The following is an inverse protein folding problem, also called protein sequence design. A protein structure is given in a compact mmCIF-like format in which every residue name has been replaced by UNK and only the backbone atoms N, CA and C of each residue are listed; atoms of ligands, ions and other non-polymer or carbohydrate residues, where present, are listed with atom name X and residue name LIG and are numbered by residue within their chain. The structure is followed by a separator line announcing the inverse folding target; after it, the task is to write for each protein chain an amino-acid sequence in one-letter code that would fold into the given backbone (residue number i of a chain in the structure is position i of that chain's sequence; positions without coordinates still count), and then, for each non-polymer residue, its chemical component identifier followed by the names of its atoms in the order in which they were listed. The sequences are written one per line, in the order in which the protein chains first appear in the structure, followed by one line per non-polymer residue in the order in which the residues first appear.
data_IF_884004313350
#
_entry.id   IF_884004313350
#
_cell.length_a   1.000
_cell.length_b   1.000
_cell.length_c   1.000
_cell.angle_alpha   90.00
_cell.angle_beta   90.00
_cell.angle_gamma   90.00
#
_symmetry.space_group_name_H-M   'P 1'
#
loop_
_entity.id
_entity.type
_entity.pdbx_description
1 polymer ?
#
# COMPACT_ATOMS: atom_id res chain seq x y z
N UNK A 1 45.62 3.39 3.71
CA UNK A 1 46.68 2.68 4.91
C UNK A 1 46.41 3.34 6.54
N UNK A 2 46.02 2.98 7.43
CA UNK A 2 45.58 3.65 8.28
C UNK A 2 45.82 2.43 10.08
N UNK A 3 46.17 3.48 10.88
CA UNK A 3 46.94 2.68 12.71
C UNK A 3 45.67 2.67 13.25
N UNK A 4 45.35 1.50 13.55
CA UNK A 4 44.24 1.10 14.39
C UNK A 4 44.10 2.40 16.23
N UNK A 5 43.59 2.57 16.32
CA UNK A 5 43.58 3.83 17.55
C UNK A 5 43.72 2.69 18.69
N UNK A 6 43.32 1.42 18.94
CA UNK A 6 43.28 0.49 19.92
C UNK A 6 44.37 -0.02 20.07
N UNK A 7 45.25 -1.02 18.98
CA UNK A 7 46.35 -1.55 19.64
C UNK A 7 47.27 -0.96 18.72
N UNK A 8 47.08 -0.37 18.36
CA UNK A 8 48.31 1.31 17.61
C UNK A 8 49.18 0.49 16.24
N UNK A 9 48.82 -0.75 15.59
CA UNK A 9 49.27 -1.61 14.68
C UNK A 9 48.90 -1.01 13.39
N UNK A 10 49.90 -1.16 12.63
CA UNK A 10 49.59 -0.94 11.09
C UNK A 10 48.82 -1.72 10.31
N UNK A 11 48.09 -1.62 9.51
CA UNK A 11 47.46 -2.44 8.45
C UNK A 11 46.77 -3.98 9.25
N UNK A 12 46.04 -3.14 10.90
CA UNK A 12 45.16 -4.73 11.08
C UNK A 12 43.72 -4.67 10.95
N UNK A 13 43.13 -3.77 10.23
CA UNK A 13 42.30 -3.43 10.20
C UNK A 13 41.39 -4.31 9.01
N UNK A 14 40.73 -5.10 9.26
CA UNK A 14 40.18 -5.82 8.03
C UNK A 14 38.72 -5.19 7.32
N UNK A 15 38.60 -4.60 6.39
CA UNK A 15 36.90 -4.53 5.89
C UNK A 15 36.09 -5.54 6.29
N UNK A 16 35.23 -5.62 6.81
CA UNK A 16 34.37 -6.32 7.47
C UNK A 16 32.72 -5.50 7.17
N UNK A 17 32.61 -6.27 6.19
CA UNK A 17 30.68 -5.64 5.39
C UNK A 17 29.87 -6.20 6.81
N UNK A 18 30.16 -4.90 8.03
CA UNK A 18 28.68 -5.16 9.06
C UNK A 18 27.76 -4.93 8.23
N UNK A 19 26.96 -6.21 7.95
CA UNK A 19 25.50 -5.79 7.86
C UNK A 19 24.57 -5.15 8.74
N UNK A 20 24.63 -3.83 8.64
CA UNK A 20 23.51 -3.15 9.42
C UNK A 20 22.36 -3.37 10.22
N UNK A 21 22.31 -4.22 11.21
CA UNK A 21 21.38 -4.96 11.45
C UNK A 21 20.51 -3.68 12.42
N UNK A 22 20.64 -2.55 12.73
CA UNK A 22 20.22 -1.41 13.14
C UNK A 22 19.43 -0.42 12.65
N UNK A 23 18.16 -1.50 12.24
CA UNK A 23 16.77 -0.38 12.21
C UNK A 23 15.91 -0.01 11.00
N UNK A 24 16.48 -0.91 10.16
CA UNK A 24 15.11 -0.57 9.07
C UNK A 24 15.12 -2.46 8.61
N UNK A 25 14.47 -3.39 9.57
CA UNK A 25 13.49 -4.29 9.56
C UNK A 25 12.29 -4.17 8.97
N UNK A 26 12.10 -4.12 7.73
CA UNK A 26 10.83 -4.28 7.35
C UNK A 26 10.43 -5.27 7.80
N UNK A 27 9.67 -5.68 9.04
CA UNK A 27 9.08 -6.54 9.81
C UNK A 27 8.06 -7.00 8.35
N UNK A 28 8.13 -7.67 7.80
CA UNK A 28 6.56 -9.18 7.30
C UNK A 28 6.91 -10.16 8.73
N UNK A 29 5.83 -9.60 9.22
CA UNK A 29 5.54 -10.85 10.19
C UNK A 29 5.40 -11.61 9.42
N UNK A 30 5.92 -13.08 9.67
CA UNK A 30 5.52 -13.87 9.66
C UNK A 30 4.18 -14.52 10.65
N UNK A 31 3.38 -14.80 9.80
CA UNK A 31 2.42 -15.27 10.38
C UNK A 31 2.01 -16.84 9.31
N UNK A 32 2.46 -17.53 9.73
CA UNK A 32 2.17 -19.34 9.83
C UNK A 32 1.62 -19.43 8.29
N UNK A 33 2.98 -20.08 7.50
CA UNK A 33 2.73 -21.24 6.73
C UNK A 33 3.83 -21.43 6.74
N UNK A 34 4.16 -22.70 6.74
CA UNK A 34 5.60 -23.41 7.05
C UNK A 34 6.33 -23.53 5.52
N UNK A 35 7.39 -22.75 4.89
CA UNK A 35 7.95 -22.52 4.21
C UNK A 35 9.04 -20.99 3.75
N UNK A 36 10.17 -21.83 4.70
CA UNK A 36 11.63 -21.07 4.47
C UNK A 36 11.38 -20.36 3.17
N UNK A 37 11.19 -19.08 2.78
CA UNK A 37 11.63 -18.53 1.28
C UNK A 37 12.93 -18.39 1.61
N UNK A 38 13.59 -19.48 1.09
CA UNK A 38 15.07 -19.70 0.81
C UNK A 38 15.36 -18.88 -0.32
N UNK A 39 15.79 -17.38 -0.54
CA UNK A 39 16.23 -16.53 -1.92
C UNK A 39 16.63 -17.15 -2.42
N UNK A 40 16.99 -18.28 -2.89
CA UNK A 40 17.78 -19.20 -4.20
C UNK A 40 17.47 -18.88 -5.68
N UNK A 41 18.47 -18.28 -6.32
CA UNK A 41 18.27 -18.02 -8.07
C UNK A 41 17.57 -19.40 -8.08
N UNK A 42 16.55 -19.00 -9.13
CA UNK A 42 15.82 -20.56 -10.18
C UNK A 42 15.66 -19.74 -11.12
N UNK A 43 15.38 -20.59 -12.38
CA UNK A 43 14.94 -20.88 -13.82
C UNK A 43 13.81 -20.05 -13.64
N UNK A 44 13.44 -18.88 -14.20
CA UNK A 44 12.02 -18.23 -14.14
C UNK A 44 10.71 -19.35 -14.70
N UNK A 45 11.21 -20.01 -15.27
CA UNK A 45 10.55 -21.78 -15.85
C UNK A 45 10.06 -22.71 -15.01
N UNK A 46 10.66 -22.64 -14.18
CA UNK A 46 10.42 -23.48 -12.88
C UNK A 46 9.55 -23.62 -11.70
N UNK A 47 9.72 -21.52 -12.25
CA UNK A 47 8.22 -20.66 -11.39
C UNK A 47 6.67 -21.39 -11.49
N UNK A 48 6.42 -22.17 -10.39
CA UNK A 48 5.09 -22.53 -10.73
C UNK A 48 3.73 -21.37 -10.60
N UNK A 49 3.20 -21.17 -11.35
CA UNK A 49 2.26 -19.80 -11.43
C UNK A 49 1.18 -20.68 -10.82
N UNK A 50 0.72 -20.40 -9.09
CA UNK A 50 -0.69 -20.81 -9.67
C UNK A 50 -1.46 -19.98 -9.57
N UNK A 51 -2.88 -20.00 -9.76
CA UNK A 51 -3.76 -19.04 -10.59
C UNK A 51 -4.16 -18.22 -9.39
N UNK A 52 -3.37 -16.97 -9.44
CA UNK A 52 -3.45 -15.69 -9.10
C UNK A 52 -5.48 -14.75 -9.33
N UNK A 53 -6.16 -15.36 -8.79
CA UNK A 53 -7.25 -15.06 -8.43
C UNK A 53 -7.41 -14.00 -8.52
N UNK A 54 -7.82 -13.28 -9.56
CA UNK A 54 -7.57 -11.36 -9.86
C UNK A 54 -8.72 -10.36 -9.73
N UNK A 55 -9.06 -9.30 -8.45
CA UNK A 55 -10.51 -8.94 -7.99
C UNK A 55 -10.47 -7.41 -9.35
N UNK A 56 -11.79 -8.31 -9.84
CA UNK A 56 -12.31 -7.00 -10.88
C UNK A 56 -12.71 -5.93 -10.27
N UNK A 57 -11.86 -5.02 -10.93
CA UNK A 57 -12.62 -3.53 -10.36
C UNK A 57 -13.84 -3.67 -10.70
N UNK A 58 -14.38 -3.81 -11.71
CA UNK A 58 -15.70 -3.84 -12.51
C UNK A 58 -15.88 -2.62 -13.62
N UNK A 59 -14.71 -2.48 -13.79
CA UNK A 59 -14.39 -1.34 -15.10
C UNK A 59 -13.67 -2.49 -15.95
N UNK A 60 -14.32 -1.92 -17.18
CA UNK A 60 -13.65 -3.33 -18.15
C UNK A 60 -12.52 -2.15 -18.58
N UNK A 61 -12.51 -0.86 -19.03
CA UNK A 61 -11.39 -0.52 -19.32
C UNK A 61 -9.90 -0.48 -17.94
N UNK A 62 -10.33 -0.20 -17.19
CA UNK A 62 -9.25 -0.03 -15.63
C UNK A 62 -8.92 -1.97 -15.34
N UNK A 63 -9.66 -2.66 -15.57
CA UNK A 63 -9.53 -4.07 -15.74
C UNK A 63 -8.56 -4.31 -16.79
N UNK A 64 -9.04 -3.70 -17.81
CA UNK A 64 -7.81 -4.35 -19.75
C UNK A 64 -6.72 -3.69 -19.67
N UNK A 65 -6.27 -2.35 -18.51
CA UNK A 65 -5.18 -2.01 -17.99
C UNK A 65 -4.39 -2.50 -17.16
N UNK A 66 -5.06 -3.30 -16.07
CA UNK A 66 -4.51 -3.80 -14.98
C UNK A 66 -4.22 -5.65 -15.48
N UNK A 67 -4.57 -5.60 -16.82
CA UNK A 67 -4.20 -7.49 -17.24
C UNK A 67 -5.17 -8.10 -16.83
N UNK A 68 -6.59 -7.55 -16.35
CA UNK A 68 -7.28 -8.09 -15.77
C UNK A 68 -8.05 -8.57 -14.21
N UNK A 69 -7.55 -7.04 -13.99
CA UNK A 69 -7.86 -7.01 -12.90
C UNK A 69 -6.88 -6.85 -11.58
N UNK A 70 -7.57 -6.56 -10.19
CA UNK A 70 -6.50 -6.18 -9.84
C UNK A 70 -5.70 -7.35 -8.77
N UNK A 71 -4.29 -7.22 -9.15
CA UNK A 71 -3.83 -8.54 -8.09
C UNK A 71 -3.56 -8.61 -6.85
N UNK A 72 -4.43 -9.43 -6.25
CA UNK A 72 -4.28 -9.40 -4.71
C UNK A 72 -2.81 -9.05 -4.21
N UNK A 73 -2.50 -8.09 -2.95
CA UNK A 73 -1.36 -7.35 -2.22
C UNK A 73 -0.32 -6.76 -3.28
N UNK A 74 -1.17 -6.07 -4.41
CA UNK A 74 -0.50 -4.95 -5.30
C UNK A 74 -1.00 -3.78 -4.79
N UNK A 75 -0.16 -2.89 -5.08
CA UNK A 75 -0.10 -1.49 -4.92
C UNK A 75 -0.17 -0.87 -6.57
N UNK A 76 -1.22 0.00 -6.35
CA UNK A 76 -1.78 0.56 -7.79
C UNK A 76 -1.84 2.00 -7.79
N UNK A 77 -1.10 3.03 -8.34
CA UNK A 77 -0.52 4.25 -8.24
C UNK A 77 -1.46 4.77 -9.14
N UNK A 78 -2.87 5.56 -8.99
CA UNK A 78 -3.39 6.07 -9.80
C UNK A 78 -2.64 8.15 -9.96
N UNK A 79 -2.16 8.33 -11.22
CA UNK A 79 -1.50 9.55 -11.01
C UNK A 79 -2.33 10.69 -11.98
N UNK A 80 -2.39 11.86 -12.24
CA UNK A 80 -2.92 12.45 -13.19
C UNK A 80 -3.23 14.09 -12.66
N UNK A 81 -3.37 14.78 -13.83
CA UNK A 81 -3.61 16.54 -13.17
C UNK A 81 -5.03 16.24 -11.85
N UNK A 82 -4.57 17.71 -11.61
CA UNK A 82 -6.53 18.08 -10.72
C UNK A 82 -7.38 17.92 -11.15
N UNK A 83 -8.58 17.75 -10.72
CA UNK A 83 -9.51 18.07 -11.85
C UNK A 83 -9.97 16.95 -12.70
N UNK A 84 -8.99 16.19 -13.31
CA UNK A 84 -9.58 14.66 -14.45
C UNK A 84 -10.59 13.84 -13.81
N UNK A 85 -10.80 13.43 -12.57
CA UNK A 85 -11.98 12.59 -12.22
C UNK A 85 -10.92 12.24 -11.10
N UNK A 86 -10.03 11.68 -10.84
CA UNK A 86 -9.06 10.25 -10.03
C UNK A 86 -10.07 10.23 -9.01
N UNK A 87 -10.52 10.99 -8.32
CA UNK A 87 -11.41 10.74 -7.05
C UNK A 87 -13.09 9.91 -7.24
N UNK A 88 -13.42 10.34 -8.39
CA UNK A 88 -14.38 10.05 -8.74
C UNK A 88 -14.64 8.79 -9.15
N UNK A 89 -13.38 8.05 -10.04
CA UNK A 89 -13.27 6.99 -10.85
C UNK A 89 -13.04 5.98 -9.22
N UNK A 90 -12.24 6.55 -8.37
CA UNK A 90 -11.81 5.48 -7.10
C UNK A 90 -13.11 5.51 -6.57
N UNK A 91 -13.84 5.96 -6.16
CA UNK A 91 -15.05 5.89 -5.37
C UNK A 91 -15.77 5.28 -6.32
N UNK A 92 -15.65 5.30 -7.61
CA UNK A 92 -16.86 4.52 -8.78
C UNK A 92 -16.23 2.88 -8.60
N UNK A 93 -14.98 3.03 -8.68
CA UNK A 93 -14.13 1.37 -8.44
C UNK A 93 -14.74 0.70 -7.15
N UNK A 94 -14.57 1.47 -6.02
CA UNK A 94 -14.77 1.04 -4.34
C UNK A 94 -16.24 0.70 -4.70
N UNK A 95 -17.00 1.56 -5.24
CA UNK A 95 -18.70 0.94 -5.17
C UNK A 95 -18.85 -0.17 -5.85
N UNK A 96 -18.45 -0.32 -7.09
CA UNK A 96 -18.45 -1.70 -8.20
C UNK A 96 -17.71 -2.91 -7.21
N UNK A 97 -16.86 -3.05 -6.62
CA UNK A 97 -15.96 -3.83 -5.90
C UNK A 97 -17.18 -4.09 -4.59
N UNK A 98 -17.64 -3.48 -4.06
CA UNK A 98 -18.23 -3.07 -2.80
C UNK A 98 -19.83 -3.87 -3.19
N UNK A 99 -20.24 -3.53 -4.39
CA UNK A 99 -21.37 -4.57 -5.10
C UNK A 99 -20.93 -5.70 -4.82
N UNK A 100 -20.15 -6.43 -5.32
CA UNK A 100 -19.44 -7.91 -5.29
C UNK A 100 -19.62 -8.56 -4.17
N UNK A 101 -20.24 -7.60 -3.20
CA UNK A 101 -20.02 -8.07 -1.71
C UNK A 101 -18.70 -8.50 -1.21
N UNK A 102 -18.01 -7.76 -1.71
CA UNK A 102 -16.53 -7.30 -1.14
C UNK A 102 -16.24 -6.20 -0.04
N UNK A 103 -15.79 -6.65 0.81
CA UNK A 103 -15.79 -5.78 1.87
C UNK A 103 -14.46 -4.23 1.16
N UNK A 104 -15.01 -3.60 1.03
CA UNK A 104 -13.46 -2.45 0.72
C UNK A 104 -13.81 -1.21 1.42
N UNK A 105 -12.95 -0.59 1.97
CA UNK A 105 -12.07 0.87 3.06
C UNK A 105 -11.59 1.93 1.95
N UNK A 106 -12.36 2.88 1.89
CA UNK A 106 -12.00 3.98 1.43
C UNK A 106 -12.12 4.90 2.30
N UNK A 107 -10.60 5.20 2.36
CA UNK A 107 -9.66 6.17 3.23
C UNK A 107 -9.80 7.26 2.61
N UNK A 108 -10.37 8.80 3.01
CA UNK A 108 -10.71 10.23 2.81
C UNK A 108 -9.65 10.81 3.61
N UNK A 109 -8.55 11.84 3.22
CA UNK A 109 -7.74 12.61 3.86
C UNK A 109 -8.33 14.09 3.51
N UNK A 110 -8.97 14.51 2.14
CA UNK A 110 -9.78 15.72 1.82
C UNK A 110 -10.83 15.88 2.12
N UNK A 111 -11.50 15.01 2.30
CA UNK A 111 -13.38 15.50 2.11
C UNK A 111 -13.50 14.49 2.75
N UNK A 112 -14.93 15.23 3.84
CA UNK A 112 -16.04 15.08 5.09
C UNK A 112 -16.27 13.52 4.06
N UNK A 113 -17.12 12.50 5.24
CA UNK A 113 -17.20 11.13 5.08
C UNK A 113 -19.06 11.54 4.21
N UNK A 114 -19.84 12.86 4.83
CA UNK A 114 -20.84 13.52 4.52
C UNK A 114 -21.07 13.74 2.74
N UNK A 115 -19.98 14.47 2.11
CA UNK A 115 -19.32 14.70 0.45
C UNK A 115 -18.89 14.01 0.08
N UNK A 116 -18.09 13.00 0.75
CA UNK A 116 -17.81 11.38 -0.03
C UNK A 116 -19.34 10.73 -0.22
N UNK A 117 -19.97 10.43 0.70
CA UNK A 117 -21.23 9.50 0.71
C UNK A 117 -22.19 10.73 -0.57
N UNK A 118 -22.25 12.01 -0.78
CA UNK A 118 -22.81 12.76 -1.69
C UNK A 118 -22.37 12.82 -3.19
N UNK A 119 -21.26 12.50 -3.35
CA UNK A 119 -20.54 12.37 -4.55
C UNK A 119 -20.93 10.79 -4.43
N UNK A 120 -20.94 9.83 -4.04
CA UNK A 120 -21.52 8.61 -4.12
C UNK A 120 -22.76 8.29 -4.57
N UNK A 121 -23.38 9.01 -4.13
CA UNK A 121 -24.91 9.40 -4.52
C UNK A 121 -25.52 10.05 -5.83
N UNK A 122 -24.05 10.37 -6.43
CA UNK A 122 -24.91 11.06 -7.82
C UNK A 122 -24.05 9.90 -8.74
N UNK A 123 -23.25 9.09 -8.29
CA UNK A 123 -22.92 7.86 -9.10
C UNK A 123 -23.73 6.65 -9.24
N UNK A 124 -24.48 6.30 -8.04
CA UNK A 124 -25.55 5.27 -7.77
C UNK A 124 -25.97 5.10 -6.97
N UNK A 125 -26.42 3.58 -6.31
CA UNK A 125 -26.63 3.43 -5.07
C UNK A 125 -25.39 2.86 -4.28
N UNK A 126 -25.28 3.51 -2.84
CA UNK A 126 -24.07 3.01 -2.18
C UNK A 126 -23.97 1.68 -1.64
N UNK A 127 -23.42 0.67 -2.11
CA UNK A 127 -23.05 -0.64 -1.08
C UNK A 127 -22.93 -0.73 0.43
N UNK A 128 -23.60 -1.21 1.12
CA UNK A 128 -23.39 -1.30 2.17
C UNK A 128 -22.05 -2.52 2.68
N UNK A 129 -21.25 -2.72 1.87
CA UNK A 129 -19.64 -3.39 2.21
C UNK A 129 -19.15 -2.02 2.27
N UNK A 130 -19.29 -0.81 1.44
CA UNK A 130 -18.35 0.31 1.44
C UNK A 130 -18.35 0.86 2.69
N UNK A 131 -17.05 0.87 3.23
CA UNK A 131 -17.06 1.59 4.40
C UNK A 131 -15.59 2.97 3.93
N UNK A 132 -15.59 3.73 5.12
CA UNK A 132 -15.38 5.23 4.70
C UNK A 132 -14.42 5.38 6.33
N UNK A 133 -13.33 5.80 6.21
CA UNK A 133 -12.55 5.91 7.30
C UNK A 133 -11.66 7.73 6.79
N UNK A 134 -12.45 8.66 7.61
CA UNK A 134 -11.38 10.06 7.45
C UNK A 134 -11.13 10.48 8.38
N UNK A 135 -9.97 9.66 7.62
CA UNK A 135 -8.14 9.56 8.68
C UNK A 135 -6.77 9.51 7.54
N UNK A 136 -5.92 10.33 7.71
CA UNK A 136 -4.47 10.93 7.05
C UNK A 136 -3.62 10.27 8.15
N UNK A 137 -3.59 9.83 9.54
CA UNK A 137 -1.79 8.99 10.33
C UNK A 137 -2.41 7.25 9.97
N UNK A 138 -1.22 7.25 8.83
CA UNK A 138 -1.06 5.69 9.03
C UNK A 138 -1.04 4.98 9.73
N UNK A 139 -0.57 5.21 11.15
CA UNK A 139 -0.51 4.29 12.47
C UNK A 139 -2.28 3.47 12.40
N UNK A 140 -3.00 4.54 12.71
CA UNK A 140 -4.72 4.47 12.63
C UNK A 140 -5.19 3.47 11.67
N UNK A 141 -4.67 4.11 10.30
CA UNK A 141 -5.10 3.22 9.15
C UNK A 141 -5.09 1.96 8.89
N UNK A 142 -3.82 1.70 9.53
CA UNK A 142 -2.81 0.43 9.41
C UNK A 142 -4.09 -0.27 10.50
N UNK A 143 -4.24 0.50 11.71
CA UNK A 143 -5.13 -0.19 13.21
C UNK A 143 -6.46 -0.86 12.61
N UNK A 144 -7.08 0.21 11.73
CA UNK A 144 -8.20 -0.16 11.49
C UNK A 144 -8.70 -1.40 10.30
N UNK A 145 -7.39 -1.51 9.58
CA UNK A 145 -7.34 -3.00 8.39
C UNK A 145 -7.02 -3.84 9.79
N UNK A 146 -5.94 -3.65 10.79
CA UNK A 146 -6.24 -5.35 11.51
C UNK A 146 -7.24 -5.80 11.98
N UNK A 147 -8.43 -4.77 12.09
CA UNK A 147 -9.83 -5.28 12.64
C UNK A 147 -10.52 -6.34 11.46
N UNK A 148 -10.85 -5.68 10.55
CA UNK A 148 -11.36 -6.27 9.79
C UNK A 148 -10.62 -6.87 8.12
N UNK A 149 -11.54 -7.80 7.23
CA UNK A 149 -10.81 -8.06 6.24
C UNK A 149 -11.60 -7.49 5.46
N UNK A 150 -10.62 -6.44 4.87
CA UNK A 150 -10.92 -5.80 3.60
C UNK A 150 -10.48 -6.22 2.25
N UNK A 151 -10.99 -6.52 1.30
CA UNK A 151 -10.63 -6.90 0.00
C UNK A 151 -9.83 -6.00 -1.13
N UNK A 152 -10.41 -4.44 -0.51
CA UNK A 152 -9.58 -3.53 -1.73
C UNK A 152 -9.55 -2.06 -0.46
N UNK A 153 -8.39 -1.77 -0.48
CA UNK A 153 -8.52 -0.16 0.30
C UNK A 153 -7.96 0.67 -0.64
N UNK A 154 -8.72 1.75 -0.89
CA UNK A 154 -8.40 3.07 -1.64
C UNK A 154 -8.29 4.30 -0.69
N UNK A 155 -7.46 4.95 -1.08
CA UNK A 155 -6.56 5.83 0.06
C UNK A 155 -6.86 7.45 -1.50
N UNK A 156 -7.81 8.17 -1.03
CA UNK A 156 -7.84 9.73 -1.86
C UNK A 156 -7.56 10.66 -0.92
N UNK A 157 -6.42 11.60 -0.61
CA UNK A 157 -5.21 10.94 -1.78
C UNK A 157 -3.99 10.63 -0.52
N UNK A 158 -2.92 10.06 -1.19
CA UNK A 158 -1.43 9.84 -0.99
C UNK A 158 -1.05 10.63 -0.25
N UNK A 159 -1.53 12.25 -0.67
CA UNK A 159 -0.48 13.28 -0.64
C UNK A 159 -0.95 13.83 0.22
N UNK A 160 -2.05 13.19 1.31
CA UNK A 160 -2.98 13.81 2.48
C UNK A 160 -2.07 12.88 4.12
N UNK A 161 -1.29 11.76 3.40
CA UNK A 161 -1.09 10.89 4.46
C UNK A 161 -0.16 11.62 5.16
N UNK A 162 0.19 11.13 6.57
CA UNK A 162 0.89 11.82 7.91
C UNK A 162 1.19 10.25 8.46
N UNK A 163 2.90 10.47 8.47
CA UNK A 163 3.75 9.49 9.08
C UNK A 163 4.38 9.99 10.03
N UNK A 164 3.99 10.10 11.89
CA UNK A 164 4.55 11.18 12.68
C UNK A 164 5.89 10.77 13.18
N UNK A 165 6.02 9.78 12.87
CA UNK A 165 7.89 9.30 13.21
C UNK A 165 8.28 9.92 11.52
N UNK A 166 7.95 10.75 11.06
CA UNK A 166 8.95 11.04 10.21
C UNK A 166 8.65 12.95 9.79
N UNK A 167 10.14 13.08 9.69
CA UNK A 167 9.93 14.70 9.79
C UNK A 167 9.79 15.45 8.72
N UNK A 168 8.60 16.33 8.51
CA UNK A 168 7.86 16.75 7.59
C UNK A 168 6.33 17.38 7.31
N UNK A 169 6.17 17.95 6.29
CA UNK A 169 4.48 18.18 6.20
C UNK A 169 3.86 17.14 5.31
N UNK A 170 2.88 16.92 5.59
CA UNK A 170 1.99 15.87 4.78
C UNK A 170 2.21 16.41 3.36
N UNK A 171 2.00 15.84 2.41
CA UNK A 171 2.22 15.71 1.11
C UNK A 171 3.76 15.99 0.08
N UNK A 172 4.78 16.21 1.86
CA UNK A 172 6.22 16.15 1.38
C UNK A 172 6.57 14.85 0.17
N UNK A 173 7.72 15.10 -0.07
CA UNK A 173 8.12 13.70 -0.96
C UNK A 173 8.52 12.33 0.22
N UNK A 174 9.20 13.20 1.18
CA UNK A 174 9.42 12.46 2.35
C UNK A 174 8.59 11.54 2.82
N UNK A 175 7.30 12.34 3.49
CA UNK A 175 6.35 11.34 3.92
C UNK A 175 5.28 11.09 3.21
N UNK A 176 5.55 10.86 1.77
CA UNK A 176 4.74 10.30 0.37
C UNK A 176 5.63 9.28 0.54
N UNK A 177 6.82 8.94 0.13
CA UNK A 177 7.78 7.89 0.25
C UNK A 177 7.74 6.84 1.30
N UNK A 178 7.33 7.17 2.31
CA UNK A 178 7.48 6.06 3.67
C UNK A 178 5.94 5.55 4.21
N UNK A 179 4.93 6.46 3.48
CA UNK A 179 3.67 5.94 3.69
C UNK A 179 3.10 5.36 3.04
N UNK A 180 3.53 4.38 1.77
CA UNK A 180 3.46 3.79 0.51
C UNK A 180 4.24 2.80 0.77
#
# INVERSE_FOLDING_TARGET
MGKCPGCKAWNSLSEEVVSDTGKRAHRYTESDTGGVLSSKVRPLAEVSIENISRLSSGEVELDRVLGGGVVPGSLILLGGEPGIGKSTLMLQVAMLVSGFNKKVLYVSGEESPEQVRLRAMRIGDVPSQLMILPETRVPLILSALKNDDFSLLVIDSVQTLDQPEIDGVPGSVSQIRESV
#
